data_IF_101187155220
#
_entry.id   IF_101187155220
#
_cell.length_a   1.000
_cell.length_b   1.000
_cell.length_c   1.000
_cell.angle_alpha   90.00
_cell.angle_beta   90.00
_cell.angle_gamma   90.00
#
_symmetry.space_group_name_H-M   'P 1'
#
loop_
_entity.id
_entity.type
_entity.pdbx_description
1 polymer ?
#
# COMPACT_ATOMS: atom_id res chain seq x y z
N UNK A 1 -9.51 -5.92 -15.26
CA UNK A 1 -8.48 -5.59 -14.31
C UNK A 1 -7.47 -5.06 -15.05
N UNK A 2 -7.22 -3.72 -15.10
CA UNK A 2 -6.19 -2.77 -15.45
C UNK A 2 -5.02 -3.80 -14.80
N UNK A 3 -4.00 -4.10 -15.58
CA UNK A 3 -2.75 -4.67 -15.19
C UNK A 3 -1.44 -3.42 -15.22
N UNK A 4 -1.28 -2.69 -14.04
CA UNK A 4 -0.40 -2.16 -13.81
C UNK A 4 -0.05 -1.00 -14.89
N UNK A 5 -0.78 0.64 -15.25
CA UNK A 5 -0.39 1.79 -16.19
C UNK A 5 1.26 2.00 -16.07
N UNK A 6 1.20 1.09 -16.27
CA UNK A 6 3.34 2.04 -16.25
C UNK A 6 3.35 2.93 -15.71
N UNK A 7 3.19 4.06 -14.84
CA UNK A 7 3.83 4.46 -14.01
C UNK A 7 3.04 4.76 -12.32
N UNK A 8 2.78 3.17 -12.02
CA UNK A 8 2.51 3.22 -10.76
C UNK A 8 3.25 3.00 -10.01
N UNK A 9 4.08 3.79 -8.77
CA UNK A 9 5.43 3.17 -8.31
C UNK A 9 5.54 2.81 -6.86
N UNK A 10 5.22 1.30 -6.82
CA UNK A 10 5.40 1.10 -5.01
C UNK A 10 6.20 0.40 -4.83
N UNK A 11 7.30 0.85 -4.02
CA UNK A 11 8.19 0.61 -3.13
C UNK A 11 8.00 0.38 -1.68
N UNK A 12 8.81 -0.39 -1.17
CA UNK A 12 9.08 -0.67 0.27
C UNK A 12 10.13 -1.21 1.25
N UNK A 13 10.64 -0.29 2.00
CA UNK A 13 11.74 -0.77 3.05
C UNK A 13 11.30 -1.06 4.09
N UNK A 14 11.89 -1.40 5.01
CA UNK A 14 11.85 -2.02 5.99
C UNK A 14 10.98 -0.92 7.32
N UNK A 15 11.48 0.67 6.68
CA UNK A 15 10.39 1.37 7.69
C UNK A 15 9.27 1.71 7.05
N UNK A 16 8.81 1.56 5.80
CA UNK A 16 7.81 2.86 4.61
C UNK A 16 7.58 2.22 3.71
N UNK A 17 6.29 2.32 3.67
CA UNK A 17 5.86 2.69 2.29
C UNK A 17 5.97 3.94 1.31
N UNK A 18 6.74 3.30 0.07
CA UNK A 18 6.61 4.86 -0.70
C UNK A 18 5.25 4.25 -1.86
N UNK A 19 4.73 5.40 -2.18
CA UNK A 19 3.64 5.33 -2.98
C UNK A 19 4.74 6.56 -4.11
N UNK A 20 4.39 6.24 -5.67
CA UNK A 20 4.50 7.70 -6.02
C UNK A 20 3.10 7.62 -7.20
N UNK A 21 2.69 8.44 -7.07
CA UNK A 21 1.46 8.51 -8.57
C UNK A 21 2.24 8.92 -9.59
N UNK A 22 2.56 8.13 -10.70
CA UNK A 22 3.65 8.87 -11.99
C UNK A 22 2.08 8.93 -13.38
N UNK A 23 0.97 8.71 -12.65
CA UNK A 23 -0.09 8.29 -13.69
C UNK A 23 -0.70 9.58 -14.10
N UNK A 24 -1.15 10.03 -15.18
CA UNK A 24 -2.14 11.46 -15.42
C UNK A 24 -3.22 11.62 -14.55
N UNK A 25 -3.59 10.73 -13.73
CA UNK A 25 -5.04 10.39 -12.80
C UNK A 25 -4.71 10.27 -11.54
N UNK A 26 -5.68 11.09 -10.88
CA UNK A 26 -5.09 10.58 -9.55
C UNK A 26 -5.50 9.53 -9.06
N UNK A 27 -5.56 8.79 -7.99
CA UNK A 27 -5.72 7.80 -7.15
C UNK A 27 -6.79 8.50 -5.92
N UNK A 28 -7.96 7.66 -5.68
CA UNK A 28 -8.65 8.16 -4.60
C UNK A 28 -9.19 7.16 -3.70
N UNK A 29 -9.80 7.04 -2.66
CA UNK A 29 -9.92 5.74 -1.42
C UNK A 29 -9.13 4.39 -1.62
N UNK A 30 -7.67 5.10 -1.28
CA UNK A 30 -7.09 3.86 -1.52
C UNK A 30 -6.85 3.23 -0.27
N UNK A 31 -6.90 1.75 -0.28
CA UNK A 31 -6.29 0.95 1.07
C UNK A 31 -5.55 0.27 0.44
N UNK A 32 -4.38 0.36 1.09
CA UNK A 32 -3.25 -0.42 1.47
C UNK A 32 -2.89 -1.37 2.75
N UNK A 33 -2.81 -2.70 2.40
CA UNK A 33 -2.74 -3.95 2.83
C UNK A 33 -1.40 -4.72 2.68
N UNK A 34 -0.32 -4.71 4.55
CA UNK A 34 0.75 -5.83 4.00
C UNK A 34 0.17 -7.02 4.72
N UNK A 35 0.42 -7.22 3.97
CA UNK A 35 0.36 -8.86 4.23
C UNK A 35 1.43 -10.22 4.71
N UNK A 36 1.44 -10.89 5.76
CA UNK A 36 2.36 -11.65 6.46
C UNK A 36 2.48 -12.83 6.81
N UNK A 37 3.05 -13.86 5.51
CA UNK A 37 2.45 -15.47 6.05
C UNK A 37 2.80 -15.91 7.33
N UNK A 38 3.65 -15.07 8.08
CA UNK A 38 3.77 -15.19 9.83
C UNK A 38 2.72 -15.15 10.73
N UNK A 39 2.17 -14.04 10.35
CA UNK A 39 0.60 -13.57 11.10
C UNK A 39 -0.52 -13.62 10.83
N UNK A 40 -1.28 -14.15 11.04
CA UNK A 40 -2.93 -14.19 10.60
C UNK A 40 -3.64 -13.04 10.69
N UNK A 41 -3.00 -11.94 10.51
CA UNK A 41 -3.41 -10.76 10.87
C UNK A 41 -2.86 -9.75 9.59
N UNK A 42 -3.63 -9.20 8.57
CA UNK A 42 -3.45 -8.34 8.08
C UNK A 42 -2.71 -6.75 8.72
N UNK A 43 -2.08 -5.98 8.08
CA UNK A 43 -2.26 -4.25 8.63
C UNK A 43 -2.89 -3.66 7.57
N UNK A 44 -3.22 -2.46 7.51
CA UNK A 44 -3.67 -1.61 6.47
C UNK A 44 -3.77 -0.16 6.71
N UNK A 45 -3.75 0.70 5.65
CA UNK A 45 -3.40 2.41 5.66
C UNK A 45 -4.66 2.47 4.57
N UNK A 46 -5.05 3.49 5.01
CA UNK A 46 -6.31 4.61 4.42
C UNK A 46 -5.96 5.46 3.69
N UNK A 47 -5.91 5.90 2.55
CA UNK A 47 -5.79 7.35 2.15
C UNK A 47 -6.67 7.99 1.42
N UNK A 48 -7.19 8.93 1.14
CA UNK A 48 -7.81 9.65 0.48
C UNK A 48 -7.75 9.71 -0.54
N UNK A 49 -6.73 10.33 -0.83
CA UNK A 49 -6.35 10.59 -2.41
C UNK A 49 -4.87 10.32 -2.28
N UNK A 50 -4.32 10.24 -3.64
CA UNK A 50 -3.16 10.35 -4.01
C UNK A 50 -3.10 10.83 -5.30
N UNK A 51 -2.50 12.49 -5.17
CA UNK A 51 -2.56 13.33 -6.53
C UNK A 51 -1.68 13.07 -7.56
N UNK A 52 -1.84 13.34 -8.91
CA UNK A 52 -0.69 13.09 -9.80
C UNK A 52 0.48 13.71 -9.51
N UNK A 53 1.25 13.35 -10.03
CA UNK A 53 2.56 13.35 -9.15
C UNK A 53 3.52 13.47 -7.79
N UNK A 54 2.34 12.90 -6.91
CA UNK A 54 2.11 13.03 -5.73
C UNK A 54 3.60 11.35 -4.71
N UNK A 55 3.88 11.75 -4.18
CA UNK A 55 5.07 10.96 -3.28
C UNK A 55 4.59 10.55 -1.82
N UNK A 56 4.07 9.53 -1.76
CA UNK A 56 3.97 9.62 -0.12
C UNK A 56 4.54 8.86 0.17
N UNK A 57 5.19 9.09 1.61
CA UNK A 57 5.88 8.10 2.22
C UNK A 57 4.80 7.53 3.92
N UNK A 58 4.41 6.18 4.02
CA UNK A 58 3.94 5.87 4.51
C UNK A 58 4.81 4.70 5.81
N UNK A 59 4.72 5.54 6.99
CA UNK A 59 5.60 4.87 8.12
C UNK A 59 4.70 3.25 8.21
N UNK A 60 5.48 2.45 8.08
CA UNK A 60 4.62 0.83 8.56
C UNK A 60 4.28 1.18 9.98
N UNK A 61 4.54 1.58 11.25
CA UNK A 61 4.15 1.81 12.56
C UNK A 61 2.74 2.80 12.51
N UNK A 62 2.34 3.15 10.92
CA UNK A 62 1.08 3.91 10.67
C UNK A 62 -0.16 3.31 10.01
N UNK A 63 0.34 1.96 9.95
CA UNK A 63 -0.63 0.89 9.19
C UNK A 63 -1.02 0.09 10.59
N UNK A 64 -2.52 -0.35 10.62
CA UNK A 64 -3.48 -0.75 11.64
C UNK A 64 -3.92 -1.88 11.09
N UNK A 65 -3.87 -3.18 12.29
CA UNK A 65 -4.50 -4.52 11.94
C UNK A 65 -6.16 -4.13 12.61
N UNK A 66 -6.70 -5.59 12.11
CA UNK A 66 -8.19 -5.44 12.52
C UNK A 66 -8.86 -5.27 13.92
N UNK A 67 -7.67 -5.56 15.05
CA UNK A 67 -7.76 -5.86 16.27
C UNK A 67 -7.34 -4.02 16.89
N UNK A 68 -7.21 -2.89 16.04
CA UNK A 68 -6.32 -1.77 16.09
C UNK A 68 -4.68 -1.63 16.64
N UNK A 69 -4.35 -2.78 16.47
CA UNK A 69 -2.70 -2.77 16.93
C UNK A 69 -1.85 -2.47 16.16
N UNK A 70 -0.71 -1.76 16.37
CA UNK A 70 0.27 -1.25 15.81
C UNK A 70 0.76 -2.38 15.20
N UNK A 71 1.87 -2.74 13.90
CA UNK A 71 2.88 -3.77 13.95
C UNK A 71 4.39 -3.42 14.81
N UNK A 72 4.20 -4.35 15.17
CA UNK A 72 6.01 -4.50 15.77
C UNK A 72 6.91 -4.77 14.98
N UNK A 73 8.37 -4.45 15.36
CA UNK A 73 9.41 -4.55 14.68
C UNK A 73 9.20 -6.58 14.48
N UNK A 74 8.62 -7.49 15.25
CA UNK A 74 8.52 -8.74 14.99
C UNK A 74 7.22 -9.38 14.14
N UNK A 75 6.42 -8.25 14.47
CA UNK A 75 4.72 -8.82 13.81
C UNK A 75 5.05 -8.03 11.86
N UNK A 76 5.89 -7.59 11.84
CA UNK A 76 5.65 -6.46 10.71
C UNK A 76 6.47 -7.36 9.35
N UNK A 77 7.08 -8.14 9.57
CA UNK A 77 7.38 -8.70 8.24
C UNK A 77 6.36 -9.03 7.05
N UNK A 78 6.19 -8.11 6.27
CA UNK A 78 5.34 -8.30 5.36
C UNK A 78 6.11 -8.50 4.15
N UNK A 79 5.70 -9.66 3.52
CA UNK A 79 5.97 -10.36 2.57
C UNK A 79 5.31 -9.74 1.37
N UNK A 80 4.23 -9.20 1.45
CA UNK A 80 3.34 -8.91 0.36
C UNK A 80 2.62 -7.14 0.58
N UNK A 81 2.63 -6.47 -0.45
CA UNK A 81 1.95 -5.19 -0.69
C UNK A 81 0.70 -5.46 -1.36
N UNK A 82 -0.34 -5.04 -1.11
CA UNK A 82 -1.34 -5.01 -2.02
C UNK A 82 -1.67 -3.49 -2.01
N UNK A 83 -1.96 -2.45 -2.98
CA UNK A 83 -2.85 -1.47 -3.01
C UNK A 83 -3.74 -1.66 -3.83
N UNK A 84 -4.93 -1.14 -3.54
CA UNK A 84 -6.16 -0.99 -3.43
C UNK A 84 -7.16 0.08 -3.95
N UNK A 85 -7.21 0.68 -4.86
CA UNK A 85 -8.20 1.83 -4.77
C UNK A 85 -9.57 1.84 -5.47
N UNK A 86 -10.23 2.24 -4.93
CA UNK A 86 -11.41 2.53 -5.81
C UNK A 86 -11.61 3.06 -6.51
N UNK A 87 -11.16 4.34 -7.21
CA UNK A 87 -11.14 5.57 -8.18
C UNK A 87 -10.19 5.30 -8.66
N UNK A 88 -9.54 5.32 -9.79
CA UNK A 88 -8.39 5.70 -10.72
C UNK A 88 -8.76 5.71 -12.22
N UNK A 89 -8.31 7.22 -12.45
CA UNK A 89 -8.69 7.49 -13.76
C UNK A 89 -10.28 7.57 -14.14
N UNK A 90 -11.33 7.82 -13.14
CA UNK A 90 -12.45 8.16 -13.24
C UNK A 90 -13.07 6.41 -13.44
N UNK A 91 -12.17 5.36 -13.10
CA UNK A 91 -12.45 3.68 -13.70
C UNK A 91 -12.90 3.32 -12.18
N UNK A 92 -13.73 2.61 -11.72
CA UNK A 92 -13.87 1.98 -10.67
C UNK A 92 -12.79 0.66 -10.54
N UNK A 93 -12.27 0.19 -9.27
CA UNK A 93 -11.30 -0.78 -8.96
C UNK A 93 -10.07 -1.13 -9.58
N UNK A 94 -8.87 -0.45 -9.25
CA UNK A 94 -7.63 -0.37 -9.42
C UNK A 94 -6.45 -1.21 -8.11
N UNK A 95 -5.78 -2.67 -8.48
CA UNK A 95 -5.16 -3.15 -7.60
C UNK A 95 -3.84 -3.24 -8.11
N UNK A 96 -3.01 -2.71 -7.51
CA UNK A 96 -1.35 -3.79 -7.85
C UNK A 96 -0.93 -4.16 -6.45
N UNK A 97 -0.06 -5.19 -6.91
CA UNK A 97 0.24 -6.38 -5.97
C UNK A 97 1.71 -6.12 -6.28
N UNK A 98 2.46 -5.97 -5.10
CA UNK A 98 4.11 -5.97 -5.07
C UNK A 98 4.86 -6.78 -4.22
N UNK A 99 5.21 -7.77 -4.00
CA UNK A 99 5.92 -8.91 -3.58
C UNK A 99 7.03 -7.92 -2.77
N UNK A 100 6.91 -8.10 -0.89
CA UNK A 100 7.57 -7.47 -0.06
C UNK A 100 8.77 -7.82 0.27
N UNK A 101 10.17 -8.45 -0.25
CA UNK A 101 11.68 -9.55 0.36
C UNK A 101 11.91 -8.49 1.40
N UNK A 102 11.36 -7.90 2.52
CA UNK A 102 12.37 -7.34 3.17
C UNK A 102 11.44 -7.40 4.50
N UNK A 103 12.48 -7.95 5.11
CA UNK A 103 12.96 -7.60 6.99
C UNK A 103 12.59 -7.00 7.85
N UNK A 104 11.57 -6.40 8.36
CA UNK A 104 11.59 -4.93 9.23
C UNK A 104 12.42 -5.06 10.33
#
# INVERSE_FOLDING_TARGET
>A
PIHDPVGAWVTADATSVHLVNRQMVAWQRCYLELDSAQFKDSYSYYTAVVRVGDSVNIPILDFTSASHQNPTAESARAEDLTVSCQYVAGKDGWNVYKPLNIAL
#
